data_IF_077020892731
#
_entry.id   IF_077020892731
#
_cell.length_a   1.000
_cell.length_b   1.000
_cell.length_c   1.000
_cell.angle_alpha   90.00
_cell.angle_beta   90.00
_cell.angle_gamma   90.00
#
_symmetry.space_group_name_H-M   'P 1'
#
loop_
_entity.id
_entity.type
_entity.pdbx_description
1 polymer ?
#
# COMPACT_ATOMS: atom_id res chain seq x y z
N UNK A 1 7.59 23.31 6.97
CA UNK A 1 7.81 21.85 7.19
C UNK A 1 7.66 21.32 8.35
N UNK A 2 6.81 20.27 8.12
CA UNK A 2 6.03 19.63 9.31
C UNK A 2 6.75 18.08 9.35
N UNK A 3 6.85 17.36 10.69
CA UNK A 3 7.63 16.07 11.44
C UNK A 3 6.97 15.74 11.72
N UNK A 4 6.32 14.50 11.71
CA UNK A 4 5.42 13.70 12.78
C UNK A 4 5.74 12.24 13.30
N UNK A 5 6.91 11.95 14.07
CA UNK A 5 6.88 10.90 14.20
C UNK A 5 6.12 10.05 15.23
N UNK A 6 5.38 8.88 15.00
CA UNK A 6 4.71 8.13 15.55
C UNK A 6 5.50 7.75 17.06
N UNK A 7 4.81 7.74 17.96
CA UNK A 7 5.41 7.23 19.12
C UNK A 7 4.93 6.15 19.65
N UNK A 8 3.60 5.63 19.05
CA UNK A 8 3.51 3.93 18.82
C UNK A 8 2.72 4.17 17.79
N UNK A 9 3.82 3.29 17.40
CA UNK A 9 3.08 3.04 15.97
C UNK A 9 2.52 0.49 17.01
N UNK A 10 1.29 0.67 15.70
CA UNK A 10 1.02 -0.75 16.40
C UNK A 10 0.77 -2.09 15.14
N UNK A 11 0.79 -2.86 15.89
CA UNK A 11 0.77 -3.94 14.98
C UNK A 11 -0.29 -5.28 15.48
N UNK A 12 -0.74 -6.33 14.94
CA UNK A 12 -1.45 -7.22 15.44
C UNK A 12 -0.45 -8.30 15.27
N UNK A 13 -0.83 -9.29 16.21
CA UNK A 13 -0.11 -10.90 16.04
C UNK A 13 -1.21 -11.53 15.86
N UNK A 14 -1.49 -12.73 15.42
CA UNK A 14 -2.07 -14.20 15.51
C UNK A 14 -0.90 -14.56 16.19
N UNK A 15 -1.42 -15.25 17.52
CA UNK A 15 -0.24 -16.06 18.21
C UNK A 15 -1.07 -17.37 18.16
N UNK A 16 -1.92 -18.12 17.63
CA UNK A 16 -2.65 -19.40 17.48
C UNK A 16 -1.56 -20.09 15.93
N UNK A 17 -0.60 -19.18 15.29
CA UNK A 17 0.05 -19.61 14.63
C UNK A 17 1.39 -19.28 14.84
N UNK A 18 2.62 -20.73 14.44
CA UNK A 18 3.72 -20.44 13.96
C UNK A 18 4.57 -20.84 13.34
N UNK A 19 5.96 -20.59 13.01
CA UNK A 19 6.82 -20.77 11.90
C UNK A 19 6.70 -22.84 12.53
N UNK A 20 6.70 -23.42 10.95
CA UNK A 20 7.25 -24.82 10.64
C UNK A 20 8.72 -25.54 10.37
N UNK A 21 9.74 -24.17 10.04
CA UNK A 21 10.93 -24.24 9.74
C UNK A 21 11.10 -24.68 8.15
N UNK A 22 10.20 -24.87 7.42
CA UNK A 22 10.45 -24.91 6.21
C UNK A 22 9.91 -23.79 5.51
N UNK A 23 10.84 -23.25 4.29
CA UNK A 23 9.74 -22.58 3.15
C UNK A 23 8.75 -22.85 2.66
N UNK A 24 8.27 -21.75 1.89
CA UNK A 24 7.69 -21.87 0.55
C UNK A 24 7.87 -22.98 -0.38
N UNK A 25 9.66 -23.02 -0.80
CA UNK A 25 10.39 -23.53 -1.56
C UNK A 25 10.56 -25.16 -1.46
N UNK A 26 10.82 -25.21 -0.04
CA UNK A 26 10.75 -26.90 0.51
C UNK A 26 9.33 -27.48 0.61
N UNK A 27 8.14 -26.68 0.09
CA UNK A 27 7.38 -27.51 -0.15
C UNK A 27 6.59 -27.83 -1.86
N UNK A 28 7.27 -26.53 -2.10
CA UNK A 28 6.65 -26.38 -3.90
C UNK A 28 7.84 -26.83 -4.87
N UNK A 29 8.78 -26.92 -4.39
CA UNK A 29 10.10 -27.21 -5.17
C UNK A 29 10.43 -25.60 -5.88
N UNK A 30 10.01 -24.46 -5.37
CA UNK A 30 9.86 -23.29 -5.95
C UNK A 30 11.22 -22.29 -5.05
N UNK A 31 12.46 -22.83 -4.96
CA UNK A 31 13.64 -22.46 -3.84
C UNK A 31 13.97 -21.28 -3.82
N UNK A 32 13.32 -20.32 -4.98
CA UNK A 32 13.81 -18.90 -5.08
C UNK A 32 12.82 -17.84 -4.14
N UNK A 33 11.32 -18.66 -3.86
CA UNK A 33 10.74 -18.06 -2.91
C UNK A 33 10.53 -18.92 -1.55
N UNK A 34 11.83 -18.06 -0.61
CA UNK A 34 11.91 -18.76 0.63
C UNK A 34 11.30 -18.19 2.03
N UNK A 35 10.17 -17.35 1.30
CA UNK A 35 8.99 -17.45 2.40
C UNK A 35 8.46 -18.51 3.55
N UNK A 36 8.75 -17.87 4.68
CA UNK A 36 8.85 -18.83 5.77
C UNK A 36 7.15 -19.62 5.75
N UNK A 37 6.93 -20.51 5.95
CA UNK A 37 5.54 -21.74 6.53
C UNK A 37 5.22 -21.88 7.47
N UNK A 38 4.15 -21.64 7.60
CA UNK A 38 3.47 -21.94 8.94
C UNK A 38 2.11 -22.46 9.51
N UNK A 39 2.46 -23.07 10.46
CA UNK A 39 0.80 -24.19 10.85
C UNK A 39 0.47 -23.14 12.10
N UNK A 40 -0.94 -23.90 12.19
CA UNK A 40 -1.99 -23.81 13.44
C UNK A 40 -1.34 -24.48 14.79
N UNK A 41 -0.94 -23.93 15.69
CA UNK A 41 -0.72 -24.56 17.24
C UNK A 41 -1.57 -24.91 17.94
N UNK A 42 -2.76 -24.35 17.89
CA UNK A 42 -3.94 -24.63 18.84
C UNK A 42 -4.50 -25.50 18.36
N UNK A 43 -3.95 -26.78 17.59
CA UNK A 43 -4.85 -27.93 17.53
C UNK A 43 -5.68 -28.40 18.53
N UNK A 44 -6.60 -28.40 18.57
CA UNK A 44 -7.57 -29.17 19.58
C UNK A 44 -8.20 -28.46 20.67
N UNK A 45 -7.77 -26.76 20.32
CA UNK A 45 -8.60 -25.94 21.22
C UNK A 45 -10.07 -25.27 20.63
N UNK A 46 -11.07 -24.66 21.35
CA UNK A 46 -12.41 -24.42 20.88
C UNK A 46 -12.33 -23.05 19.52
N UNK A 47 -10.92 -22.52 19.59
CA UNK A 47 -10.89 -21.09 18.86
C UNK A 47 -9.72 -21.27 17.94
N UNK A 48 -10.06 -20.77 16.86
CA UNK A 48 -8.61 -20.42 16.00
C UNK A 48 -7.79 -19.52 15.45
N UNK A 49 -8.09 -18.42 16.15
CA UNK A 49 -7.62 -17.81 16.27
C UNK A 49 -7.10 -16.67 17.56
N UNK A 50 -6.10 -15.98 17.68
CA UNK A 50 -5.81 -15.06 19.47
C UNK A 50 -4.95 -14.07 18.83
N UNK A 51 -5.70 -13.41 18.49
CA UNK A 51 -5.22 -11.54 18.45
C UNK A 51 -4.15 -10.88 19.61
N UNK A 52 -3.00 -10.80 19.87
CA UNK A 52 -2.32 -9.92 20.32
C UNK A 52 -1.95 -8.18 19.83
N UNK A 53 -2.33 -7.40 20.33
CA UNK A 53 -2.31 -5.61 19.97
C UNK A 53 -0.91 -5.80 20.51
N UNK A 54 -0.04 -5.14 19.36
CA UNK A 54 1.83 -5.25 20.15
C UNK A 54 1.93 -3.71 19.92
N UNK A 55 2.84 -2.99 20.39
CA UNK A 55 3.68 -1.27 20.25
C UNK A 55 5.06 -1.60 19.90
N UNK A 56 5.15 -0.57 19.03
CA UNK A 56 5.94 -0.73 17.82
C UNK A 56 6.71 1.22 17.61
N UNK A 57 8.02 1.44 17.71
CA UNK A 57 8.17 3.07 17.85
C UNK A 57 8.67 3.00 16.06
N UNK A 58 8.43 2.66 15.06
CA UNK A 58 9.27 2.23 13.72
C UNK A 58 8.19 3.21 13.02
N UNK A 59 7.17 2.83 13.02
CA UNK A 59 5.94 4.11 11.73
C UNK A 59 6.99 5.69 12.18
N UNK A 60 6.47 6.13 11.22
CA UNK A 60 6.92 7.92 11.10
C UNK A 60 6.06 8.53 9.48
N UNK A 61 5.69 9.54 9.73
CA UNK A 61 5.16 10.43 8.83
C UNK A 61 5.81 12.14 8.56
N UNK A 62 6.50 12.09 7.75
CA UNK A 62 6.74 14.03 7.31
C UNK A 62 6.52 14.53 6.42
N UNK A 63 5.57 15.78 6.48
CA UNK A 63 5.60 16.43 5.28
C UNK A 63 6.48 18.12 4.67
N UNK A 64 6.66 18.11 3.60
CA UNK A 64 6.96 19.50 3.00
C UNK A 64 6.25 20.48 2.46
N UNK A 65 5.84 21.69 3.05
CA UNK A 65 4.84 22.38 2.11
C UNK A 65 5.51 23.39 1.52
N UNK A 66 4.99 23.56 0.71
CA UNK A 66 5.50 25.91 0.01
C UNK A 66 4.34 25.97 -0.59
N UNK A 67 4.13 27.38 0.05
CA UNK A 67 2.72 27.99 -0.46
C UNK A 67 3.24 29.48 -0.58
N UNK A 68 3.07 30.16 -1.67
CA UNK A 68 2.59 31.15 -2.69
C UNK A 68 1.19 31.45 -2.80
N UNK A 69 1.05 32.86 -2.40
CA UNK A 69 -0.10 33.87 -2.71
C UNK A 69 0.56 35.28 -3.16
N UNK A 70 -0.71 35.84 -4.03
CA UNK A 70 -0.85 36.92 -4.45
C UNK A 70 -1.98 37.37 -4.59
N UNK A 71 -2.10 38.49 -4.20
CA UNK A 71 -3.97 39.98 -4.49
C UNK A 71 -2.90 40.42 -5.25
N UNK A 72 -4.13 40.53 -6.74
CA UNK A 72 -3.78 42.25 -7.36
C UNK A 72 -4.34 42.92 -7.11
N UNK A 73 -4.24 44.62 -7.25
CA UNK A 73 -5.32 45.56 -6.92
C UNK A 73 -6.15 45.22 -8.05
N UNK A 74 -6.08 44.71 -9.29
CA UNK A 74 -7.07 44.71 -10.09
C UNK A 74 -8.26 43.76 -10.22
N UNK A 75 -8.03 43.32 -8.83
CA UNK A 75 -9.08 41.93 -8.34
C UNK A 75 -8.61 40.42 -8.59
N UNK A 76 -7.75 40.24 -8.93
CA UNK A 76 -7.42 38.54 -9.51
C UNK A 76 -6.47 38.50 -8.10
N UNK A 77 -7.13 37.07 -7.61
CA UNK A 77 -6.32 36.68 -5.88
C UNK A 77 -5.72 35.11 -6.83
N UNK A 78 -4.33 34.51 -6.61
CA UNK A 78 -3.99 33.59 -7.33
C UNK A 78 -3.23 32.94 -5.84
N UNK A 79 -3.67 31.78 -5.45
CA UNK A 79 -2.56 30.73 -4.91
C UNK A 79 -1.99 29.74 -5.06
N UNK A 80 -0.69 29.21 -4.93
CA UNK A 80 -0.57 27.69 -5.39
C UNK A 80 0.48 26.90 -4.16
N UNK A 81 0.40 25.87 -3.96
CA UNK A 81 0.90 25.17 -2.64
C UNK A 81 1.69 23.79 -3.61
N UNK A 82 2.78 23.10 -3.02
CA UNK A 82 3.17 22.08 -3.27
C UNK A 82 3.10 21.38 -1.62
N UNK A 83 3.00 19.90 -2.04
CA UNK A 83 3.52 19.19 -0.75
C UNK A 83 4.02 18.30 -0.93
N UNK A 84 5.10 17.98 -0.13
CA UNK A 84 5.68 16.42 -0.58
C UNK A 84 4.93 15.90 0.89
N UNK A 85 5.05 14.79 0.97
CA UNK A 85 4.90 13.90 2.27
C UNK A 85 5.12 12.42 2.31
N UNK A 86 5.73 11.80 3.19
CA UNK A 86 6.32 10.63 3.26
C UNK A 86 5.72 9.63 4.49
N UNK A 87 5.12 8.68 4.82
CA UNK A 87 4.72 7.94 5.43
C UNK A 87 4.45 6.36 5.63
N UNK A 88 5.23 6.14 6.59
CA UNK A 88 5.35 4.61 6.77
C UNK A 88 4.77 4.17 7.88
N UNK A 89 4.05 2.56 7.87
CA UNK A 89 3.38 2.42 9.23
C UNK A 89 3.92 0.68 9.15
N UNK A 90 3.45 -0.06 10.38
CA UNK A 90 3.51 -1.37 10.46
C UNK A 90 2.61 -1.95 9.84
N UNK A 91 1.42 -1.27 10.37
CA UNK A 91 0.17 -2.04 10.13
C UNK A 91 -1.21 -0.56 9.26
N UNK A 92 -1.80 -0.93 8.61
CA UNK A 92 -2.65 0.17 8.29
C UNK A 92 -4.05 0.68 8.92
N UNK A 93 -4.03 0.04 10.37
CA UNK A 93 -5.00 0.01 11.24
C UNK A 93 -6.24 0.88 10.82
N UNK A 94 -6.98 0.56 10.03
CA UNK A 94 -8.00 0.94 8.91
C UNK A 94 -9.41 0.93 9.46
N UNK A 95 -8.91 -0.95 10.44
CA UNK A 95 -10.40 -1.14 10.72
C UNK A 95 -10.43 -1.16 12.47
N UNK A 96 -11.87 -1.21 12.89
CA UNK A 96 -12.32 -1.21 14.28
C UNK A 96 -11.51 -3.05 14.70
N UNK A 97 -11.63 -3.82 13.95
CA UNK A 97 -11.30 -5.16 14.29
C UNK A 97 -9.82 -5.41 14.03
N UNK A 98 -9.27 -6.49 15.28
CA UNK A 98 -8.12 -6.56 15.13
C UNK A 98 -7.91 -7.62 14.15
N UNK A 99 -8.78 -8.81 14.12
CA UNK A 99 -8.58 -9.78 12.83
C UNK A 99 -8.52 -8.70 11.19
N UNK A 100 -9.39 -8.30 11.09
CA UNK A 100 -9.21 -7.77 9.46
C UNK A 100 -8.34 -6.48 9.55
N UNK A 101 -7.25 -5.63 10.95
CA UNK A 101 -6.02 -5.61 10.55
C UNK A 101 -5.15 -6.15 10.42
N UNK A 102 -5.07 -6.80 10.93
CA UNK A 102 -4.33 -7.96 10.94
C UNK A 102 -3.79 -8.60 9.59
N UNK A 103 -5.42 -9.04 9.21
CA UNK A 103 -5.42 -9.88 7.58
C UNK A 103 -4.59 -8.49 6.46
N UNK A 104 -5.68 -7.40 6.79
CA UNK A 104 -4.90 -5.93 5.60
C UNK A 104 -3.59 -5.65 5.76
N UNK A 105 -2.35 -6.17 6.70
CA UNK A 105 -1.05 -6.14 6.62
C UNK A 105 -0.33 -7.10 5.88
N UNK A 106 -0.61 -6.54 4.79
CA UNK A 106 0.85 -7.38 3.20
C UNK A 106 2.05 -7.30 3.94
N UNK A 107 2.52 -8.35 3.55
CA UNK A 107 3.77 -9.25 3.89
C UNK A 107 3.90 -10.01 2.99
N UNK A 108 5.16 -10.22 2.90
CA UNK A 108 6.40 -11.21 2.31
C UNK A 108 6.30 -12.12 3.55
N UNK A 109 6.84 -12.43 4.61
CA UNK A 109 7.21 -13.02 5.59
C UNK A 109 5.60 -13.46 6.32
N UNK A 110 5.58 -12.63 7.31
CA UNK A 110 4.39 -13.27 8.15
C UNK A 110 3.71 -11.68 9.05
N UNK A 111 2.43 -11.81 9.04
CA UNK A 111 1.78 -10.96 9.82
C UNK A 111 1.94 -10.32 11.26
N UNK A 112 2.69 -11.32 11.75
CA UNK A 112 3.02 -11.57 13.24
C UNK A 112 4.16 -10.50 13.56
N UNK A 113 4.75 -10.11 12.57
CA UNK A 113 6.52 -9.60 12.16
C UNK A 113 6.14 -8.35 10.90
N UNK A 114 5.59 -8.32 10.90
CA UNK A 114 5.57 -6.69 9.99
C UNK A 114 6.59 -6.34 9.56
N UNK A 115 6.86 -5.58 8.06
CA UNK A 115 8.04 -5.03 7.82
C UNK A 115 7.43 -3.46 7.88
N UNK A 116 8.47 -2.13 7.35
CA UNK A 116 8.04 -0.80 7.56
C UNK A 116 7.73 -0.70 6.30
N UNK A 117 6.31 -0.16 5.62
CA UNK A 117 6.02 -0.19 4.45
C UNK A 117 4.87 0.82 4.15
N UNK A 118 4.74 2.01 3.17
CA UNK A 118 4.10 3.01 2.84
C UNK A 118 2.75 2.68 3.51
N UNK A 119 2.35 3.77 4.02
CA UNK A 119 1.01 3.69 5.21
C UNK A 119 0.12 4.11 3.55
N UNK A 120 -0.84 3.88 3.79
CA UNK A 120 -1.92 3.93 2.69
C UNK A 120 -2.31 5.13 3.03
N UNK A 121 -2.10 6.35 3.77
CA UNK A 121 -2.02 8.10 3.82
C UNK A 121 -0.92 8.53 2.91
N UNK A 122 -0.07 7.31 2.52
CA UNK A 122 0.99 8.44 1.71
C UNK A 122 0.74 8.26 0.48
N UNK A 123 0.71 10.28 0.37
CA UNK A 123 0.80 10.66 -0.73
C UNK A 123 1.74 11.34 -1.21
N UNK A 124 2.96 10.91 -1.97
CA UNK A 124 4.12 11.22 -1.86
C UNK A 124 3.93 13.45 -2.29
N UNK A 125 3.39 13.49 -3.42
CA UNK A 125 3.27 15.00 -4.05
C UNK A 125 1.86 15.06 -4.64
N UNK A 126 1.69 16.53 -3.97
CA UNK A 126 0.28 17.10 -3.82
C UNK A 126 0.65 18.32 -4.23
N UNK A 127 -0.49 18.79 -5.14
CA UNK A 127 -0.44 20.29 -5.92
C UNK A 127 -1.96 21.35 -5.33
N UNK A 128 -2.21 21.92 -5.04
CA UNK A 128 -3.12 22.89 -5.17
C UNK A 128 -2.61 24.64 -5.96
N UNK A 129 -3.83 24.75 -6.47
CA UNK A 129 -3.95 25.72 -7.10
C UNK A 129 -4.90 26.73 -7.54
N UNK A 130 -4.72 28.18 -7.21
CA UNK A 130 -6.29 28.63 -7.19
C UNK A 130 -6.24 29.56 -7.78
N UNK A 131 -7.06 30.46 -8.87
CA UNK A 131 -7.11 32.08 -9.38
C UNK A 131 -8.84 32.57 -9.29
N UNK A 132 -8.93 33.37 -8.26
CA UNK A 132 -10.26 33.94 -8.32
C UNK A 132 -9.98 35.45 -8.56
N UNK A 133 -10.97 36.01 -9.90
CA UNK A 133 -11.11 37.31 -10.35
C UNK A 133 -12.52 37.48 -9.94
N UNK A 134 -12.24 39.00 -9.03
CA UNK A 134 -13.23 39.22 -8.74
C UNK A 134 -13.30 40.94 -9.18
N UNK A 135 -14.33 40.94 -10.43
CA UNK A 135 -15.03 42.39 -10.92
C UNK A 135 -16.54 42.92 -10.70
N UNK A 136 -16.59 44.05 -10.93
CA UNK A 136 -17.95 44.72 -11.24
C UNK A 136 -18.26 45.07 -12.45
N UNK A 137 -19.99 44.48 -12.38
CA UNK A 137 -20.66 44.41 -13.69
C UNK A 137 -21.12 45.75 -14.28
N UNK A 138 -20.72 45.94 -15.28
CA UNK A 138 -21.58 47.27 -15.81
C UNK A 138 -20.74 48.53 -15.34
N UNK A 139 -19.28 48.32 -14.13
CA UNK A 139 -18.91 49.60 -13.44
C UNK A 139 -19.51 49.73 -12.07
N UNK A 140 -20.69 49.25 -11.63
CA UNK A 140 -21.94 49.17 -10.72
C UNK A 140 -20.86 48.45 -9.47
N UNK A 141 -20.54 49.52 -8.34
CA UNK A 141 -19.83 48.46 -7.41
C UNK A 141 -20.82 47.58 -6.51
N UNK A 142 -22.30 48.08 -6.87
CA UNK A 142 -22.93 47.13 -5.96
C UNK A 142 -23.30 45.90 -6.58
N UNK A 143 -23.31 45.34 -8.01
CA UNK A 143 -22.73 44.15 -8.23
C UNK A 143 -21.61 43.56 -8.42
N UNK A 144 -20.87 43.04 -7.88
CA UNK A 144 -19.79 42.61 -7.61
C UNK A 144 -19.78 40.90 -7.94
N UNK A 145 -19.00 40.56 -9.06
CA UNK A 145 -19.21 39.33 -9.35
C UNK A 145 -17.94 38.74 -9.14
N UNK A 146 -17.46 37.49 -8.29
CA UNK A 146 -15.99 36.79 -8.35
C UNK A 146 -16.67 35.35 -9.38
N UNK A 147 -15.31 34.96 -10.20
CA UNK A 147 -15.19 33.85 -10.61
C UNK A 147 -13.76 33.17 -11.01
N UNK A 148 -13.56 31.54 -10.17
CA UNK A 148 -12.84 30.92 -9.29
C UNK A 148 -12.62 29.99 -10.25
N UNK A 149 -11.27 29.23 -10.15
CA UNK A 149 -10.80 28.45 -10.73
C UNK A 149 -9.75 27.92 -9.94
N UNK A 150 -10.11 26.22 -9.79
CA UNK A 150 -9.25 25.53 -8.29
C UNK A 150 -9.08 24.25 -9.20
N UNK A 151 -7.33 23.98 -9.13
CA UNK A 151 -6.88 22.91 -9.26
C UNK A 151 -6.02 21.93 -8.25
N UNK A 152 -6.31 20.55 -8.18
CA UNK A 152 -5.71 19.88 -7.47
C UNK A 152 -5.46 18.55 -7.77
N UNK A 153 -3.98 18.38 -8.22
CA UNK A 153 -2.98 17.41 -8.96
C UNK A 153 -2.99 16.41 -7.08
N UNK A 154 -2.70 15.58 -7.61
CA UNK A 154 -1.79 14.23 -6.36
C UNK A 154 -1.74 13.06 -7.14
N UNK A 155 -0.30 12.58 -6.29
CA UNK A 155 -0.09 11.30 -6.39
C UNK A 155 -0.86 10.13 -6.53
N UNK A 156 -0.86 9.06 -7.20
CA UNK A 156 -1.46 7.70 -6.40
C UNK A 156 -1.21 7.34 -5.15
N UNK A 157 -2.02 6.55 -4.64
CA UNK A 157 -1.72 5.55 -3.27
C UNK A 157 -0.65 4.50 -3.47
N UNK A 158 0.00 4.29 -2.69
CA UNK A 158 0.42 3.19 -2.79
C UNK A 158 -0.21 1.69 -3.04
N UNK A 159 0.23 0.83 -3.95
CA UNK A 159 -0.86 -0.66 -3.58
C UNK A 159 0.58 -1.75 -4.18
N UNK A 160 0.38 -2.95 -3.44
CA UNK A 160 1.01 -3.77 -3.74
C UNK A 160 0.07 -5.34 -4.34
N UNK A 161 0.57 -5.84 -4.59
CA UNK A 161 0.73 -7.11 -5.30
C UNK A 161 0.45 -8.18 -4.77
N UNK A 162 -0.79 -8.74 -4.41
CA UNK A 162 -1.05 -9.72 -3.37
C UNK A 162 -1.22 -10.82 -4.12
N UNK A 163 -1.41 -11.85 -3.73
CA UNK A 163 -1.68 -13.46 -3.74
C UNK A 163 -3.64 -13.77 -3.50
N UNK A 164 -4.26 -14.33 -3.89
CA UNK A 164 -5.15 -14.43 -3.51
C UNK A 164 -5.19 -15.62 -2.83
N UNK A 165 -5.88 -16.05 -1.19
CA UNK A 165 -5.68 -16.75 -0.49
C UNK A 165 -4.80 -16.56 0.25
N UNK A 166 -4.24 -17.77 0.88
CA UNK A 166 -3.47 -18.13 2.15
C UNK A 166 -2.26 -18.81 1.51
N UNK A 167 -1.00 -18.21 0.90
CA UNK A 167 -0.36 -18.77 0.14
C UNK A 167 1.05 -19.41 1.55
N UNK A 168 1.48 -18.80 2.69
CA UNK A 168 2.22 -19.44 4.04
C UNK A 168 1.27 -20.02 4.86
N UNK A 169 0.35 -20.43 5.01
CA UNK A 169 -0.68 -21.00 6.01
C UNK A 169 -0.55 -20.44 7.06
N UNK A 170 -0.48 -19.07 6.86
CA UNK A 170 -0.78 -18.23 8.60
C UNK A 170 -2.23 -18.26 8.69
N UNK A 171 -3.10 -18.27 7.91
CA UNK A 171 -4.56 -18.06 7.95
C UNK A 171 -4.95 -16.57 7.94
N UNK A 172 -3.55 -15.94 7.42
CA UNK A 172 -4.02 -14.44 6.61
C UNK A 172 -4.64 -14.68 5.11
N UNK A 173 -5.69 -14.28 4.51
CA UNK A 173 -6.25 -14.22 3.33
C UNK A 173 -5.82 -13.08 2.22
N UNK A 174 -5.25 -12.83 1.39
CA UNK A 174 -5.03 -11.72 0.37
C UNK A 174 -4.11 -10.88 0.88
N UNK A 175 -3.25 -11.26 1.47
CA UNK A 175 -2.01 -10.43 2.45
C UNK A 175 -0.17 -10.44 2.10
N UNK A 176 -0.54 -12.36 1.36
CA UNK A 176 0.48 -12.23 1.00
C UNK A 176 1.16 -11.53 -0.31
N UNK A 177 2.30 -10.81 -0.09
CA UNK A 177 3.14 -10.40 -1.20
C UNK A 177 3.60 -10.99 -2.64
N UNK A 178 2.87 -10.93 -3.51
CA UNK A 178 3.52 -11.60 -4.44
C UNK A 178 5.17 -11.69 -4.82
N UNK A 179 5.76 -12.96 -5.21
CA UNK A 179 7.26 -12.83 -5.83
C UNK A 179 7.08 -12.69 -7.31
N UNK A 180 8.11 -11.39 -7.66
CA UNK A 180 8.54 -11.06 -8.78
C UNK A 180 9.32 -12.07 -8.98
N UNK A 181 9.01 -12.90 -10.34
CA UNK A 181 10.24 -14.08 -10.25
C UNK A 181 11.01 -13.54 -11.86
N UNK A 182 12.01 -13.79 -12.12
CA UNK A 182 12.82 -13.34 -13.25
C UNK A 182 12.02 -14.93 -14.43
N UNK A 183 12.18 -14.06 -15.43
CA UNK A 183 11.61 -14.96 -17.06
C UNK A 183 12.30 -16.65 -17.15
N UNK A 184 13.94 -16.79 -16.49
CA UNK A 184 14.23 -18.10 -16.17
C UNK A 184 12.99 -19.29 -15.00
N UNK A 185 12.94 -18.06 -14.12
CA UNK A 185 11.92 -18.77 -12.88
C UNK A 185 10.47 -18.86 -13.35
N UNK A 186 10.27 -18.04 -13.84
CA UNK A 186 8.89 -18.60 -14.73
C UNK A 186 8.71 -19.81 -15.22
N UNK A 187 10.05 -20.06 -16.22
CA UNK A 187 9.82 -21.24 -17.19
C UNK A 187 9.69 -22.21 -16.02
N UNK A 188 10.64 -22.18 -15.22
CA UNK A 188 10.79 -23.28 -13.69
C UNK A 188 9.15 -23.54 -12.80
N UNK A 189 8.88 -22.45 -13.19
CA UNK A 189 7.08 -22.75 -12.41
C UNK A 189 6.48 -23.84 -12.61
N UNK A 190 5.97 -24.49 -11.58
CA UNK A 190 4.98 -25.46 -11.97
C UNK A 190 3.26 -25.12 -12.40
N UNK A 191 3.04 -24.85 -13.17
CA UNK A 191 1.77 -24.59 -13.85
C UNK A 191 0.74 -25.63 -13.91
N UNK A 192 -0.19 -25.19 -13.64
CA UNK A 192 -1.40 -26.35 -14.12
C UNK A 192 -2.31 -26.00 -15.40
N UNK A 193 -2.42 -26.68 -16.21
CA UNK A 193 -3.41 -26.02 -17.15
C UNK A 193 -5.02 -26.11 -16.68
N UNK A 194 -5.87 -25.25 -16.91
CA UNK A 194 -7.13 -24.62 -16.17
C UNK A 194 -7.78 -24.46 -17.49
N UNK A 195 -9.15 -25.57 -17.82
CA UNK A 195 -10.08 -24.53 -18.81
C UNK A 195 -8.85 -24.16 -20.39
N UNK A 196 -8.79 -23.22 -20.95
CA UNK A 196 -8.45 -22.76 -22.32
C UNK A 196 -7.13 -22.17 -21.91
N UNK A 197 -6.40 -22.30 -20.90
CA UNK A 197 -5.22 -21.57 -20.27
C UNK A 197 -4.57 -22.89 -20.39
N UNK A 198 -3.25 -22.95 -21.15
CA UNK A 198 -2.45 -24.27 -20.89
C UNK A 198 -1.15 -23.25 -20.09
N UNK A 199 -0.50 -24.35 -19.57
CA UNK A 199 0.58 -24.32 -18.85
C UNK A 199 1.57 -23.24 -19.52
N UNK A 200 2.00 -23.58 -20.90
CA UNK A 200 2.60 -22.67 -21.75
C UNK A 200 2.03 -21.20 -22.06
N UNK A 201 0.80 -20.94 -21.76
CA UNK A 201 0.17 -19.96 -22.29
C UNK A 201 0.13 -19.36 -21.24
N UNK A 202 -0.01 -19.92 -19.84
CA UNK A 202 0.06 -18.81 -18.37
C UNK A 202 1.50 -18.34 -18.54
N UNK A 203 2.77 -19.14 -18.91
CA UNK A 203 3.60 -18.62 -18.70
C UNK A 203 4.50 -17.14 -19.18
N UNK A 204 3.56 -17.52 -20.79
CA UNK A 204 3.74 -16.33 -21.71
C UNK A 204 2.79 -15.47 -21.18
N UNK A 205 1.81 -15.73 -20.36
CA UNK A 205 0.57 -13.83 -20.24
C UNK A 205 1.70 -13.89 -19.04
N UNK A 206 2.39 -14.28 -18.09
CA UNK A 206 2.99 -13.65 -17.08
C UNK A 206 4.15 -13.18 -17.43
N UNK A 207 4.73 -13.39 -18.58
CA UNK A 207 5.84 -12.93 -18.49
C UNK A 207 5.71 -11.51 -19.55
N UNK A 208 4.68 -11.20 -20.19
CA UNK A 208 4.18 -10.65 -20.89
C UNK A 208 3.17 -9.36 -20.30
N UNK A 209 2.92 -9.94 -19.36
CA UNK A 209 2.17 -9.11 -17.79
C UNK A 209 3.38 -8.51 -17.45
N UNK A 210 4.25 -8.77 -16.55
CA UNK A 210 5.24 -8.36 -15.80
C UNK A 210 6.25 -7.60 -17.09
N UNK A 211 6.37 -7.87 -18.34
CA UNK A 211 7.21 -6.83 -18.91
C UNK A 211 6.94 -5.55 -19.24
N UNK A 212 4.88 -5.70 -19.14
CA UNK A 212 4.34 -4.39 -19.10
C UNK A 212 4.26 -3.62 -17.85
N UNK A 213 5.01 -4.43 -17.09
CA UNK A 213 4.70 -3.58 -15.92
C UNK A 213 6.18 -3.46 -14.94
N UNK A 214 6.89 -2.41 -15.77
CA UNK A 214 8.28 -2.53 -15.24
C UNK A 214 8.68 -1.71 -14.05
N UNK A 215 7.91 -1.28 -13.12
CA UNK A 215 8.00 -1.12 -11.55
C UNK A 215 7.66 -1.99 -11.06
N UNK A 216 7.42 -3.18 -11.10
CA UNK A 216 7.49 -4.61 -10.61
C UNK A 216 9.30 -4.86 -10.71
N UNK A 217 9.52 -4.76 -11.72
CA UNK A 217 11.16 -5.19 -12.25
C UNK A 217 12.04 -4.77 -11.33
N UNK A 218 11.66 -3.10 -10.63
CA UNK A 218 12.84 -2.51 -10.16
C UNK A 218 12.54 -2.40 -8.15
N UNK A 219 11.58 -3.45 -7.92
CA UNK A 219 11.75 -3.96 -6.37
C UNK A 219 11.77 -5.17 -5.53
#
# INVERSE_FOLDING_TARGET
>A
AIYSKTLNDVYYQNIAYAETGKTFGDVTGMYWDNRPMYERVTKGLPFSNIYALKNSNKGYSYSLSLKAEKSFDFGLDLAASYTFTQSKSLCPATSSQAASNWNNTSTYRFSNAPELGYSAYNLPHMIKASAFYRFHIANNKNFTTTIGVIYQGRSGSPYSMLYSGDLNGDNGRGNDLMFIPTDEQIDLMPFKAQGNYTEELQRQNLKAWLAKTPYLKDH
#
